data_IF_705349567994
#
_entry.id   IF_705349567994
#
_cell.length_a   1.000
_cell.length_b   1.000
_cell.length_c   1.000
_cell.angle_alpha   90.00
_cell.angle_beta   90.00
_cell.angle_gamma   90.00
#
_symmetry.space_group_name_H-M   'P 1'
#
loop_
_entity.id
_entity.type
_entity.pdbx_description
1 polymer ?
#
# COMPACT_ATOMS: atom_id res chain seq x y z
N UNK A 1 -6.80 22.75 -19.97
CA UNK A 1 -7.17 21.60 -18.61
C UNK A 1 -5.65 20.80 -18.86
N UNK A 2 -5.03 20.33 -19.59
CA UNK A 2 -3.81 19.60 -19.67
C UNK A 2 -2.93 20.03 -18.49
N UNK A 3 -2.52 20.94 -18.67
CA UNK A 3 -1.31 21.87 -18.34
C UNK A 3 -1.60 22.30 -16.65
N UNK A 4 -3.34 22.55 -16.55
CA UNK A 4 -3.51 22.56 -15.12
C UNK A 4 -3.49 21.33 -14.18
N UNK A 5 -3.71 20.14 -15.09
CA UNK A 5 -3.33 18.94 -14.24
C UNK A 5 -2.16 18.54 -14.27
N UNK A 6 -0.93 19.10 -15.49
CA UNK A 6 0.25 18.75 -14.98
C UNK A 6 1.21 19.74 -14.29
N UNK A 7 0.85 20.94 -13.56
CA UNK A 7 0.89 22.24 -12.49
C UNK A 7 0.05 21.16 -11.39
N UNK A 8 -0.84 20.70 -11.03
CA UNK A 8 -1.56 20.15 -9.74
C UNK A 8 -0.38 18.90 -9.35
N UNK A 9 -0.20 18.06 -10.19
CA UNK A 9 0.49 17.03 -10.15
C UNK A 9 1.90 17.40 -9.78
N UNK A 10 2.56 17.94 -10.53
CA UNK A 10 4.19 18.55 -10.03
C UNK A 10 4.09 19.56 -8.10
N UNK A 11 2.88 19.88 -8.47
CA UNK A 11 2.41 20.55 -6.60
C UNK A 11 2.24 19.80 -5.81
N UNK A 12 1.17 18.52 -6.28
CA UNK A 12 1.09 17.64 -5.20
C UNK A 12 2.35 16.59 -4.94
N UNK A 13 3.01 16.65 -6.24
CA UNK A 13 4.46 15.46 -5.66
C UNK A 13 5.62 16.61 -4.96
N UNK A 14 5.94 17.68 -5.31
CA UNK A 14 6.62 18.35 -4.32
C UNK A 14 6.18 18.81 -2.72
N UNK A 15 4.94 18.92 -2.54
CA UNK A 15 4.47 18.72 -1.13
C UNK A 15 4.19 17.14 -0.84
N UNK A 16 4.48 16.45 -1.38
CA UNK A 16 5.04 14.76 -0.76
C UNK A 16 6.40 14.55 -0.16
N UNK A 17 6.98 14.65 -0.93
CA UNK A 17 8.38 15.22 -0.45
C UNK A 17 8.76 15.44 0.06
N UNK A 18 8.22 16.61 0.15
CA UNK A 18 8.70 17.83 1.27
C UNK A 18 7.82 17.28 2.73
N UNK A 19 6.50 16.47 2.78
CA UNK A 19 6.33 15.79 3.98
C UNK A 19 6.69 14.80 4.51
N UNK A 20 7.66 13.90 3.50
CA UNK A 20 8.21 12.98 3.45
C UNK A 20 9.61 13.03 4.17
N UNK A 21 10.59 14.04 3.63
CA UNK A 21 11.64 15.05 4.27
C UNK A 21 11.51 15.32 6.15
N UNK A 22 10.14 16.27 6.06
CA UNK A 22 9.90 16.23 7.64
C UNK A 22 9.81 15.02 8.10
N UNK A 23 8.59 14.11 8.02
CA UNK A 23 8.91 12.69 8.58
C UNK A 23 10.30 12.37 8.91
N UNK A 24 10.90 12.07 7.89
CA UNK A 24 12.38 11.59 7.82
C UNK A 24 13.43 12.30 9.04
N UNK A 25 13.14 13.63 8.83
CA UNK A 25 14.18 14.54 10.19
C UNK A 25 13.57 13.81 11.40
N UNK A 26 12.33 14.43 11.66
CA UNK A 26 11.52 14.20 12.53
C UNK A 26 11.54 12.27 13.39
N UNK A 27 11.63 11.68 12.46
CA UNK A 27 12.12 10.07 12.97
C UNK A 27 13.23 10.21 13.34
N UNK A 28 14.39 10.59 12.18
CA UNK A 28 15.84 10.13 13.18
C UNK A 28 16.07 11.14 14.04
N UNK A 29 15.49 12.70 14.44
CA UNK A 29 15.42 13.19 15.97
C UNK A 29 15.26 12.56 16.80
N UNK A 30 13.87 11.49 16.75
CA UNK A 30 12.78 10.78 17.49
C UNK A 30 13.81 9.80 17.86
N UNK A 31 14.95 9.13 17.06
CA UNK A 31 15.57 8.13 17.02
C UNK A 31 17.26 8.68 17.61
N UNK A 32 17.18 9.97 17.91
CA UNK A 32 18.33 10.84 18.97
C UNK A 32 17.87 10.56 20.36
N UNK A 33 16.28 10.41 20.95
CA UNK A 33 16.22 10.74 22.29
C UNK A 33 16.56 9.61 22.82
N UNK A 34 16.66 9.27 24.08
CA UNK A 34 17.06 8.13 25.42
C UNK A 34 15.95 7.71 25.75
N UNK A 35 14.38 7.97 25.38
CA UNK A 35 13.29 7.37 25.92
C UNK A 35 12.53 6.47 25.12
N UNK A 36 13.35 6.14 23.58
CA UNK A 36 12.69 5.79 22.67
C UNK A 36 11.91 4.14 22.57
N UNK A 37 12.08 3.74 24.13
CA UNK A 37 11.68 2.47 24.79
C UNK A 37 9.84 2.20 25.30
N UNK A 38 9.24 2.98 25.42
CA UNK A 38 8.12 3.69 26.07
C UNK A 38 7.63 5.14 24.92
N UNK A 39 8.04 5.70 24.49
CA UNK A 39 6.96 6.43 23.58
C UNK A 39 6.67 6.00 22.03
N UNK A 40 7.71 5.51 21.28
CA UNK A 40 7.04 4.95 20.31
C UNK A 40 5.92 4.13 20.10
N UNK A 41 6.36 2.33 20.59
CA UNK A 41 5.42 1.70 20.79
C UNK A 41 4.07 1.78 21.59
N UNK A 42 3.86 3.34 22.33
CA UNK A 42 2.85 4.00 22.50
C UNK A 42 1.92 4.52 21.19
N UNK A 43 2.79 5.47 20.26
CA UNK A 43 2.45 6.08 19.59
C UNK A 43 1.69 5.31 18.04
N UNK A 44 2.50 4.37 18.31
CA UNK A 44 2.40 2.81 16.81
C UNK A 44 1.40 2.25 16.94
N UNK A 45 1.14 1.89 18.06
CA UNK A 45 -0.55 0.96 18.88
C UNK A 45 -1.55 2.16 18.70
N UNK A 46 -1.44 3.33 18.43
CA UNK A 46 -2.51 4.55 18.40
C UNK A 46 -2.92 4.49 16.72
N UNK A 47 -1.49 4.40 16.48
CA UNK A 47 -1.93 5.00 14.62
C UNK A 47 -2.30 3.68 14.00
N UNK A 48 -2.15 2.76 14.22
CA UNK A 48 -2.19 1.24 13.98
C UNK A 48 -3.13 0.59 14.16
N UNK A 49 -3.39 0.59 15.68
CA UNK A 49 -4.25 -0.31 15.96
C UNK A 49 -3.50 -1.48 16.39
N UNK A 50 -2.05 -1.86 15.95
CA UNK A 50 -1.62 -3.60 16.24
C UNK A 50 -0.32 -3.34 16.95
N UNK A 51 -0.03 -4.36 17.69
CA UNK A 51 1.39 -4.40 18.72
C UNK A 51 2.35 -4.78 18.17
N UNK A 52 3.16 -4.04 17.50
CA UNK A 52 4.42 -4.66 16.80
C UNK A 52 5.65 -4.63 18.08
N UNK A 53 6.29 -5.52 17.60
CA UNK A 53 7.82 -5.52 18.77
C UNK A 53 8.55 -4.77 18.00
N UNK A 54 8.56 -4.00 19.12
CA UNK A 54 9.89 -2.47 18.72
C UNK A 54 11.40 -2.58 17.81
N UNK A 55 11.82 -3.91 18.18
CA UNK A 55 13.20 -4.06 17.08
C UNK A 55 12.55 -4.02 15.68
N UNK A 56 11.73 -4.70 15.43
CA UNK A 56 11.09 -4.73 13.82
C UNK A 56 11.20 -3.91 13.35
N UNK A 57 10.30 -2.69 14.24
CA UNK A 57 10.01 -1.76 13.39
C UNK A 57 11.18 -0.33 13.68
N UNK A 58 11.90 -0.41 14.38
CA UNK A 58 13.01 0.71 14.59
C UNK A 58 13.85 0.44 13.60
N UNK A 59 14.76 -0.54 13.14
CA UNK A 59 15.74 -0.88 12.08
C UNK A 59 15.77 -0.16 11.02
N UNK A 60 14.46 -0.26 10.67
CA UNK A 60 13.94 -0.14 9.75
C UNK A 60 12.93 1.58 9.67
N UNK A 61 12.73 1.98 10.81
CA UNK A 61 12.15 3.27 10.81
C UNK A 61 13.05 4.24 10.29
N UNK A 62 12.96 5.23 9.45
CA UNK A 62 13.02 6.40 8.68
C UNK A 62 14.73 5.50 8.28
N UNK A 63 14.71 4.52 7.75
CA UNK A 63 15.87 4.42 7.10
C UNK A 63 15.27 5.18 5.55
N UNK A 64 16.42 4.65 4.61
CA UNK A 64 16.26 5.25 3.34
C UNK A 64 15.39 4.26 2.65
N UNK A 65 15.28 2.91 2.44
CA UNK A 65 14.40 1.65 2.38
C UNK A 65 12.71 2.00 2.56
N UNK A 66 12.81 2.47 3.68
CA UNK A 66 11.27 3.14 4.16
C UNK A 66 11.03 4.20 3.33
N UNK A 67 11.73 5.16 2.93
CA UNK A 67 11.74 6.37 2.42
C UNK A 67 11.44 6.38 0.94
N UNK A 68 11.94 5.28 -0.10
CA UNK A 68 11.83 4.69 -0.80
C UNK A 68 10.71 4.17 -0.93
N UNK A 69 9.96 3.25 -0.13
CA UNK A 69 8.83 2.64 -0.34
C UNK A 69 7.58 3.49 -0.21
N UNK A 70 7.82 4.47 0.92
CA UNK A 70 6.86 5.62 1.35
C UNK A 70 6.87 6.39 -0.40
N UNK A 71 7.83 6.93 -0.61
CA UNK A 71 7.75 7.81 -2.12
C UNK A 71 6.95 6.83 -3.29
N UNK A 72 7.46 5.59 -3.28
CA UNK A 72 6.75 4.81 -4.36
C UNK A 72 5.61 4.76 -4.35
N UNK A 73 4.69 4.34 -2.77
CA UNK A 73 3.99 4.41 -2.64
C UNK A 73 2.92 6.26 -3.18
N UNK A 74 3.53 7.31 -2.31
CA UNK A 74 2.76 8.48 -3.28
C UNK A 74 2.74 8.49 -4.11
N UNK A 75 4.17 8.55 -5.11
CA UNK A 75 3.94 8.66 -6.56
C UNK A 75 2.81 7.65 -7.49
N UNK A 76 2.91 6.57 -7.13
CA UNK A 76 1.79 5.63 -7.54
C UNK A 76 0.49 5.80 -7.31
N UNK A 77 -0.03 6.13 -5.86
CA UNK A 77 -1.29 7.29 -5.36
C UNK A 77 -1.67 8.12 -6.05
N UNK A 78 -0.79 9.51 -6.41
CA UNK A 78 -0.45 10.12 -7.14
C UNK A 78 -1.08 10.26 -9.16
N UNK A 79 -0.32 9.01 -9.15
CA UNK A 79 -0.78 8.49 -10.82
C UNK A 79 -2.03 7.56 -10.67
N UNK A 80 -2.48 6.86 -9.45
CA UNK A 80 -3.54 6.03 -9.41
C UNK A 80 -4.78 7.20 -9.56
N UNK A 81 -4.92 7.56 -11.00
CA UNK A 81 -5.88 8.76 -10.55
C UNK A 81 -7.43 8.03 -11.08
N UNK A 82 -7.96 6.94 -10.46
CA UNK A 82 -9.08 6.80 -10.04
C UNK A 82 -9.94 7.84 -9.69
N UNK A 83 -11.11 8.50 -10.34
CA UNK A 83 -12.13 9.05 -9.39
C UNK A 83 -13.29 8.39 -9.92
N UNK A 84 -14.01 8.28 -8.88
CA UNK A 84 -15.32 7.61 -9.02
C UNK A 84 -16.27 8.39 -9.95
N UNK A 85 -16.38 8.14 -11.10
CA UNK A 85 -17.09 8.81 -12.36
C UNK A 85 -16.38 8.91 -13.39
N UNK A 86 -14.74 9.03 -13.22
CA UNK A 86 -14.22 8.71 -14.77
C UNK A 86 -14.09 7.33 -15.28
N UNK A 87 -13.51 7.15 -16.55
CA UNK A 87 -13.69 6.06 -17.22
C UNK A 87 -12.59 5.36 -16.70
N UNK A 88 -12.89 4.31 -16.35
CA UNK A 88 -11.63 2.86 -15.82
C UNK A 88 -10.65 2.91 -17.32
N UNK A 89 -9.61 3.31 -17.02
CA UNK A 89 -8.04 3.09 -17.86
C UNK A 89 -7.64 1.40 -18.00
N UNK A 90 -7.41 1.54 -19.71
CA UNK A 90 -7.44 -0.14 -20.31
C UNK A 90 -6.27 -0.32 -19.76
N UNK A 91 -6.16 -1.46 -18.59
CA UNK A 91 -5.34 -1.93 -18.01
C UNK A 91 -4.97 -3.71 -18.95
N UNK A 92 -3.81 -3.40 -19.29
CA UNK A 92 -3.49 -4.52 -20.21
C UNK A 92 -3.52 -5.69 -18.86
N UNK A 93 -4.68 -6.96 -19.10
CA UNK A 93 -4.35 -7.67 -18.01
C UNK A 93 -4.19 -9.10 -19.10
N UNK A 94 -3.64 -10.56 -17.82
CA UNK A 94 -3.06 -11.52 -18.56
C UNK A 94 -4.11 -12.40 -18.26
N UNK A 95 -4.79 -12.89 -19.08
CA UNK A 95 -5.61 -14.44 -18.62
C UNK A 95 -4.55 -15.50 -17.99
N UNK A 96 -5.30 -16.07 -16.62
CA UNK A 96 -4.18 -16.94 -16.01
C UNK A 96 -5.12 -18.29 -16.44
N UNK A 97 -6.42 -18.20 -17.15
CA UNK A 97 -7.02 -19.92 -17.64
C UNK A 97 -6.31 -20.59 -18.33
N UNK A 98 -4.65 -20.46 -18.51
CA UNK A 98 -3.77 -21.64 -19.45
C UNK A 98 -2.30 -21.71 -18.34
N UNK A 99 -2.13 -21.42 -17.01
CA UNK A 99 -1.62 -21.53 -16.30
C UNK A 99 -2.29 -22.00 -14.70
N UNK A 100 -2.47 -23.33 -14.50
CA UNK A 100 -2.89 -23.97 -13.49
C UNK A 100 -3.79 -23.77 -12.28
N UNK A 101 -5.27 -24.48 -12.11
CA UNK A 101 -5.92 -24.59 -11.11
C UNK A 101 -5.34 -24.46 -10.00
N UNK A 102 -4.94 -23.35 -8.78
CA UNK A 102 -4.55 -23.12 -7.73
C UNK A 102 -6.18 -23.21 -7.07
N UNK A 103 -6.01 -24.36 -6.20
CA UNK A 103 -7.35 -24.25 -4.93
C UNK A 103 -7.61 -23.32 -3.88
N UNK A 104 -8.46 -22.37 -4.42
CA UNK A 104 -8.12 -21.06 -3.28
C UNK A 104 -9.42 -20.92 -2.40
N UNK A 105 -9.69 -21.80 -2.27
CA UNK A 105 -11.27 -22.43 -0.89
C UNK A 105 -11.22 -22.06 0.20
N UNK A 106 -9.93 -21.53 0.37
CA UNK A 106 -9.45 -21.50 1.69
C UNK A 106 -9.70 -20.21 2.50
N UNK A 107 -9.43 -19.07 1.72
CA UNK A 107 -9.42 -17.65 1.54
C UNK A 107 -10.97 -17.53 2.17
N UNK A 108 -11.09 -16.65 3.83
CA UNK A 108 -12.23 -16.77 4.01
C UNK A 108 -12.85 -15.36 3.04
N UNK A 109 -12.65 -14.59 2.41
CA UNK A 109 -12.91 -13.21 1.96
C UNK A 109 -13.02 -13.75 0.16
N UNK A 110 -13.05 -15.24 -0.62
CA UNK A 110 -12.90 -15.24 -1.21
C UNK A 110 -14.82 -16.42 -1.26
N UNK A 111 -14.87 -16.18 -0.04
CA UNK A 111 -16.28 -17.51 -0.20
C UNK A 111 -17.41 -16.29 -0.38
N UNK A 112 -16.82 -15.08 0.39
CA UNK A 112 -18.20 -14.09 0.73
C UNK A 112 -17.88 -13.88 -0.79
N UNK A 113 -16.67 -13.66 -1.71
CA UNK A 113 -17.03 -13.00 -2.80
C UNK A 113 -17.74 -13.48 -3.55
N UNK A 114 -17.88 -15.04 -3.85
CA UNK A 114 -18.26 -16.28 -4.18
C UNK A 114 -20.05 -16.21 -4.05
N UNK A 115 -20.78 -15.92 -2.98
CA UNK A 115 -21.84 -15.32 -2.44
C UNK A 115 -22.86 -14.28 -3.31
N UNK A 116 -21.45 -13.15 -3.04
CA UNK A 116 -22.11 -11.74 -3.76
C UNK A 116 -21.82 -11.77 -5.40
N UNK A 117 -20.77 -12.50 -6.11
CA UNK A 117 -20.97 -12.86 -7.53
C UNK A 117 -22.27 -13.98 -8.00
N UNK A 118 -22.68 -15.07 -7.23
CA UNK A 118 -23.55 -15.76 -7.43
C UNK A 118 -24.96 -14.82 -7.61
N UNK A 119 -25.23 -14.26 -6.50
CA UNK A 119 -26.49 -13.64 -6.41
C UNK A 119 -26.83 -12.32 -7.44
N UNK A 120 -25.71 -11.26 -7.93
CA UNK A 120 -25.63 -10.25 -8.67
C UNK A 120 -25.28 -10.83 -10.04
N UNK A 121 -25.17 -12.23 -10.53
CA UNK A 121 -24.45 -12.93 -11.68
C UNK A 121 -25.42 -12.08 -12.78
N UNK A 122 -26.38 -11.96 -12.69
CA UNK A 122 -27.70 -11.62 -13.76
C UNK A 122 -27.57 -10.14 -13.79
N UNK A 123 -26.96 -9.35 -12.72
CA UNK A 123 -26.72 -7.57 -13.37
C UNK A 123 -25.28 -7.46 -13.29
N UNK A 124 -24.47 -8.02 -12.77
CA UNK A 124 -22.60 -7.77 -13.66
C UNK A 124 -22.06 -8.70 -13.45
N UNK A 125 -21.10 -8.23 -14.05
CA UNK A 125 -19.88 -9.34 -14.38
C UNK A 125 -18.83 -9.47 -12.69
N UNK A 126 -17.70 -10.51 -12.59
CA UNK A 126 -16.76 -10.06 -11.91
C UNK A 126 -15.49 -10.83 -12.21
N UNK A 127 -14.91 -10.07 -11.83
CA UNK A 127 -13.38 -10.61 -12.09
C UNK A 127 -12.72 -10.49 -11.00
N UNK A 128 -11.26 -11.65 -10.98
CA UNK A 128 -10.51 -11.65 -9.76
C UNK A 128 -9.67 -11.20 -10.39
N UNK A 129 -8.47 -10.30 -10.12
CA UNK A 129 -7.45 -10.26 -10.86
C UNK A 129 -6.47 -9.95 -9.81
N UNK A 130 -5.60 -11.09 -9.98
CA UNK A 130 -4.45 -11.71 -9.20
C UNK A 130 -2.97 -10.48 -9.32
N UNK A 131 -2.73 -9.79 -8.37
CA UNK A 131 -1.10 -8.93 -8.00
C UNK A 131 -0.33 -9.61 -7.66
N UNK A 132 0.70 -8.53 -7.82
CA UNK A 132 2.07 -9.51 -6.67
C UNK A 132 1.69 -9.27 -5.44
N UNK A 133 2.39 -10.92 -4.79
CA UNK A 133 1.89 -10.77 -3.64
C UNK A 133 2.03 -9.59 -2.51
N UNK A 134 1.60 -9.23 -1.61
CA UNK A 134 1.77 -8.01 -0.61
C UNK A 134 2.93 -8.72 0.57
N UNK A 135 3.29 -10.17 0.78
CA UNK A 135 4.10 -10.69 1.35
C UNK A 135 5.18 -11.35 0.36
N UNK A 136 5.80 -11.28 -0.59
CA UNK A 136 6.54 -12.19 -1.28
C UNK A 136 7.23 -13.02 -0.65
N UNK A 137 7.29 -14.50 -0.42
CA UNK A 137 7.99 -15.48 0.36
C UNK A 137 9.47 -15.03 0.43
N UNK A 138 10.18 -14.47 -0.16
CA UNK A 138 11.40 -14.11 -0.48
C UNK A 138 11.78 -13.41 -0.49
N UNK A 139 10.95 -12.32 0.01
CA UNK A 139 11.69 -10.72 0.80
C UNK A 139 10.91 -10.56 1.96
N UNK A 140 11.87 -10.27 2.90
CA UNK A 140 11.56 -10.14 4.68
C UNK A 140 10.93 -11.19 5.30
N UNK A 141 11.40 -12.54 5.44
CA UNK A 141 11.43 -13.67 6.25
C UNK A 141 12.43 -12.51 7.22
N UNK A 142 12.13 -11.76 8.18
CA UNK A 142 13.46 -11.55 8.97
C UNK A 142 13.66 -12.86 9.93
N UNK A 143 14.94 -12.89 9.44
CA UNK A 143 15.83 -13.66 10.50
C UNK A 143 16.21 -13.30 11.62
#
# INVERSE_FOLDING_TARGET
MALVSVCTEAILQGASLLALLTLFITGNILKLLPYKQYFIPKLFKLASGVELPLEMYLSSFAGFEMMKALWRMCHLNIKAKLKEGESFPDAQLVDTANLQRVNVSDLVDLQKFSEISQRFSNVADFAIIYIEEAHAADEWAFK
#
